data_IF_397759853000
#
_entry.id   IF_397759853000
#
_cell.length_a   1.000
_cell.length_b   1.000
_cell.length_c   1.000
_cell.angle_alpha   90.00
_cell.angle_beta   90.00
_cell.angle_gamma   90.00
#
_symmetry.space_group_name_H-M   'P 1'
#
loop_
_entity.id
_entity.type
_entity.pdbx_description
1 polymer ?
#
# COMPACT_ATOMS: atom_id res chain seq x y z
N UNK A 1 -8.07 15.00 -82.63
CA UNK A 1 -8.21 14.10 -83.73
C UNK A 1 -7.35 12.36 -83.08
N UNK A 2 -7.44 11.20 -83.36
CA UNK A 2 -8.02 11.16 -84.80
C UNK A 2 -9.53 10.44 -84.67
N UNK A 3 -10.37 9.10 -85.04
CA UNK A 3 -9.88 8.13 -85.53
C UNK A 3 -8.54 7.08 -85.50
N UNK A 4 -9.16 6.20 -85.65
CA UNK A 4 -9.61 4.82 -86.46
C UNK A 4 -10.35 3.89 -85.15
N UNK A 5 -11.42 3.54 -85.56
CA UNK A 5 -12.11 2.67 -86.16
C UNK A 5 -11.89 1.54 -87.27
N UNK A 6 -12.65 0.64 -87.31
CA UNK A 6 -12.55 -1.03 -88.17
C UNK A 6 -12.69 -2.00 -87.53
N UNK A 7 -13.54 -3.22 -87.74
CA UNK A 7 -14.78 -3.67 -88.19
C UNK A 7 -15.26 -5.01 -87.75
N UNK A 8 -16.49 -5.50 -87.92
CA UNK A 8 -16.79 -6.81 -87.98
C UNK A 8 -18.13 -7.08 -87.42
N UNK A 9 -19.38 -6.84 -87.98
CA UNK A 9 -19.88 -7.51 -89.18
C UNK A 9 -19.65 -8.98 -89.96
N UNK A 10 -21.00 -9.90 -89.35
CA UNK A 10 -22.02 -10.00 -90.41
C UNK A 10 -23.24 -10.58 -89.36
N UNK A 11 -24.73 -9.80 -89.64
CA UNK A 11 -25.39 -10.83 -90.70
C UNK A 11 -25.39 -12.32 -90.66
N UNK A 12 -26.97 -12.88 -90.34
CA UNK A 12 -28.54 -12.43 -90.91
C UNK A 12 -29.36 -13.61 -90.73
N UNK A 13 -30.41 -13.63 -90.69
CA UNK A 13 -31.57 -14.94 -90.74
C UNK A 13 -32.19 -15.39 -89.11
N UNK A 14 -33.74 -15.53 -89.39
CA UNK A 14 -35.11 -15.26 -89.57
C UNK A 14 -35.47 -16.12 -89.71
N UNK A 15 -36.54 -16.29 -89.11
CA UNK A 15 -37.97 -16.94 -89.38
C UNK A 15 -38.47 -18.79 -88.52
N UNK A 16 -39.51 -19.14 -88.34
CA UNK A 16 -39.42 -19.99 -87.34
C UNK A 16 -40.52 -21.08 -86.87
N UNK A 17 -41.36 -21.54 -86.11
CA UNK A 17 -42.65 -22.52 -86.13
C UNK A 17 -43.11 -22.90 -84.94
N UNK A 18 -44.25 -22.80 -84.77
CA UNK A 18 -45.41 -23.72 -83.62
C UNK A 18 -45.61 -24.82 -84.50
N UNK A 19 -46.23 -25.75 -83.39
CA UNK A 19 -47.09 -25.97 -82.39
C UNK A 19 -46.19 -26.32 -81.20
N UNK A 20 -46.79 -27.38 -80.45
CA UNK A 20 -48.58 -27.91 -79.93
C UNK A 20 -48.58 -27.86 -78.68
N UNK A 21 -50.07 -27.99 -78.33
CA UNK A 21 -50.86 -28.06 -76.65
C UNK A 21 -50.88 -28.99 -76.36
N UNK A 22 -50.84 -29.60 -75.45
CA UNK A 22 -51.60 -30.81 -74.67
C UNK A 22 -51.01 -30.68 -72.95
N UNK A 23 -51.94 -30.38 -71.89
CA UNK A 23 -52.32 -30.23 -70.40
C UNK A 23 -52.13 -31.63 -69.75
N UNK A 24 -51.23 -31.61 -68.58
CA UNK A 24 -52.28 -31.98 -67.08
C UNK A 24 -51.80 -31.88 -66.00
N UNK A 25 -52.28 -31.65 -65.04
CA UNK A 25 -52.31 -31.23 -63.57
C UNK A 25 -51.85 -31.93 -62.61
N UNK A 26 -50.78 -31.21 -61.64
CA UNK A 26 -50.58 -32.08 -60.27
C UNK A 26 -49.37 -30.97 -59.92
N UNK A 27 -48.67 -30.54 -59.14
CA UNK A 27 -49.46 -30.29 -57.64
C UNK A 27 -47.60 -30.75 -56.35
N UNK A 28 -47.26 -30.44 -55.35
CA UNK A 28 -46.57 -30.84 -54.37
C UNK A 28 -45.22 -29.80 -54.76
N UNK A 29 -44.77 -28.65 -54.82
CA UNK A 29 -43.54 -28.32 -53.28
C UNK A 29 -42.02 -28.84 -53.14
N UNK A 30 -41.54 -27.50 -52.90
CA UNK A 30 -39.89 -27.52 -52.10
C UNK A 30 -39.20 -27.71 -53.65
N UNK A 31 -38.66 -26.40 -54.17
CA UNK A 31 -38.35 -24.89 -53.80
C UNK A 31 -36.57 -24.72 -53.31
N UNK A 32 -35.93 -24.31 -53.91
CA UNK A 32 -34.18 -23.49 -53.77
C UNK A 32 -33.58 -24.14 -52.99
N UNK A 33 -32.37 -24.32 -53.77
CA UNK A 33 -30.79 -24.76 -53.21
C UNK A 33 -30.38 -23.60 -53.46
N UNK A 34 -30.25 -22.38 -53.12
CA UNK A 34 -28.76 -21.68 -53.09
C UNK A 34 -28.14 -21.57 -51.72
N UNK A 35 -27.14 -22.16 -51.34
CA UNK A 35 -25.78 -21.56 -50.59
C UNK A 35 -25.82 -20.34 -50.24
N UNK A 36 -26.17 -19.89 -49.78
CA UNK A 36 -26.18 -18.77 -48.78
C UNK A 36 -24.62 -18.65 -47.70
N UNK A 37 -23.59 -18.53 -47.91
CA UNK A 37 -22.57 -18.60 -46.84
C UNK A 37 -22.79 -17.54 -45.45
N UNK A 38 -23.48 -18.18 -44.75
CA UNK A 38 -23.47 -16.62 -43.64
C UNK A 38 -22.45 -17.07 -42.71
N UNK A 39 -21.31 -16.40 -42.67
CA UNK A 39 -20.55 -15.98 -42.20
C UNK A 39 -20.98 -15.35 -40.91
N UNK A 40 -21.38 -16.29 -39.79
CA UNK A 40 -21.60 -16.12 -38.49
C UNK A 40 -20.34 -15.17 -38.01
N UNK A 41 -20.61 -13.49 -37.62
CA UNK A 41 -19.29 -12.77 -36.84
C UNK A 41 -20.27 -13.07 -35.79
N UNK A 42 -19.34 -14.11 -34.95
CA UNK A 42 -19.68 -14.31 -33.78
C UNK A 42 -18.60 -13.39 -32.72
N UNK A 43 -19.31 -12.44 -32.40
CA UNK A 43 -18.95 -11.08 -31.42
C UNK A 43 -17.79 -11.73 -30.36
N UNK A 44 -16.67 -11.11 -30.83
CA UNK A 44 -15.51 -11.63 -30.26
C UNK A 44 -15.78 -10.62 -28.36
N UNK A 45 -15.82 -11.74 -27.61
CA UNK A 45 -16.14 -10.97 -26.89
C UNK A 45 -14.82 -10.52 -25.77
N UNK A 46 -14.42 -9.29 -26.10
CA UNK A 46 -13.51 -8.89 -25.39
C UNK A 46 -13.36 -9.03 -23.90
N UNK A 47 -12.60 -9.85 -23.34
CA UNK A 47 -12.71 -9.96 -21.91
C UNK A 47 -12.41 -8.13 -21.23
N UNK A 48 -13.41 -8.27 -20.16
CA UNK A 48 -13.53 -7.17 -19.60
C UNK A 48 -12.59 -6.76 -19.00
N UNK A 49 -11.73 -5.67 -19.08
CA UNK A 49 -10.31 -5.46 -18.17
C UNK A 49 -11.44 -4.75 -17.03
N UNK A 50 -11.28 -5.79 -16.19
CA UNK A 50 -11.98 -5.67 -14.54
C UNK A 50 -10.40 -4.08 -13.58
N UNK A 51 -10.61 -3.21 -14.40
CA UNK A 51 -9.85 -2.03 -13.78
C UNK A 51 -10.21 -2.32 -11.99
N UNK A 52 -9.12 -2.44 -11.46
CA UNK A 52 -8.44 -2.22 -10.12
C UNK A 52 -9.79 -1.13 -9.55
N UNK A 53 -10.73 -1.29 -8.47
CA UNK A 53 -11.31 -0.40 -7.93
C UNK A 53 -10.10 1.07 -7.11
N UNK A 54 -10.43 2.10 -7.59
CA UNK A 54 -9.63 3.13 -6.86
C UNK A 54 -9.62 2.92 -5.32
N UNK A 55 -8.70 2.61 -4.54
CA UNK A 55 -8.72 2.61 -3.22
C UNK A 55 -8.09 3.97 -2.18
N UNK A 56 -6.99 5.04 -3.14
CA UNK A 56 -6.91 6.06 -2.89
C UNK A 56 -6.75 7.20 -4.02
N UNK A 57 -6.58 8.63 -3.73
CA UNK A 57 -6.79 9.14 -4.81
C UNK A 57 -5.88 11.03 -4.01
N UNK A 58 -5.30 11.53 -5.10
CA UNK A 58 -4.19 12.55 -4.46
C UNK A 58 -5.37 13.87 -3.95
N UNK A 59 -6.44 14.23 -4.53
CA UNK A 59 -7.27 14.90 -3.65
C UNK A 59 -8.70 14.43 -3.84
N UNK A 60 -9.58 15.67 -3.00
CA UNK A 60 -10.83 15.29 -2.34
C UNK A 60 -12.05 15.38 -3.67
N UNK A 61 -11.30 15.85 -4.82
CA UNK A 61 -12.23 15.94 -6.12
C UNK A 61 -12.63 14.74 -7.12
N UNK A 62 -10.95 14.18 -6.61
CA UNK A 62 -10.64 12.95 -7.74
C UNK A 62 -10.91 11.81 -7.03
N UNK A 63 -10.96 11.96 -5.49
CA UNK A 63 -11.29 10.63 -4.49
C UNK A 63 -13.30 11.08 -4.62
N UNK A 64 -14.01 11.76 -4.61
CA UNK A 64 -15.22 12.18 -4.71
C UNK A 64 -15.83 11.59 -6.17
N UNK A 65 -15.26 12.09 -7.41
CA UNK A 65 -15.45 11.44 -8.78
C UNK A 65 -15.02 9.60 -8.62
N UNK A 66 -14.03 9.02 -8.21
CA UNK A 66 -13.81 7.89 -8.23
C UNK A 66 -15.15 6.90 -7.21
N UNK A 67 -15.57 7.50 -6.21
CA UNK A 67 -16.25 7.13 -4.64
C UNK A 67 -17.90 6.84 -5.59
N UNK A 68 -18.01 8.07 -6.24
CA UNK A 68 -19.37 7.69 -7.04
C UNK A 68 -19.79 7.08 -8.24
N UNK A 69 -18.45 6.65 -9.02
CA UNK A 69 -18.45 5.72 -10.35
C UNK A 69 -18.21 4.68 -10.06
N UNK A 70 -17.48 3.99 -8.95
CA UNK A 70 -17.23 2.51 -8.53
C UNK A 70 -18.22 2.16 -7.55
N UNK A 71 -19.25 2.88 -6.24
CA UNK A 71 -19.71 2.58 -5.55
C UNK A 71 -19.57 2.24 -4.18
N UNK A 72 -17.44 2.34 -3.67
CA UNK A 72 -17.32 1.94 -2.90
C UNK A 72 -16.12 3.49 -2.59
N UNK A 73 -15.92 3.39 -1.29
CA UNK A 73 -15.14 4.62 -0.84
C UNK A 73 -14.15 4.83 -1.22
N UNK A 74 -13.19 6.33 -1.07
CA UNK A 74 -11.67 6.29 -1.47
C UNK A 74 -11.17 7.16 -0.72
N UNK A 75 -10.07 7.00 0.21
CA UNK A 75 -8.92 8.12 0.54
C UNK A 75 -9.01 9.35 0.03
N UNK A 76 -8.51 10.55 0.61
CA UNK A 76 -7.64 11.62 -0.13
C UNK A 76 -6.42 11.49 0.40
N UNK A 77 -5.12 11.31 -0.23
CA UNK A 77 -4.01 11.27 -0.07
C UNK A 77 -3.33 12.61 0.72
N UNK A 78 -3.80 13.89 0.14
CA UNK A 78 -3.65 15.06 0.81
C UNK A 78 -4.33 15.31 1.79
N UNK A 79 -4.66 14.62 2.67
CA UNK A 79 -5.65 15.14 3.90
C UNK A 79 -4.99 13.85 4.70
N UNK A 80 -4.05 12.14 4.36
CA UNK A 80 -2.99 11.08 5.15
C UNK A 80 -2.57 11.79 5.96
N UNK A 81 -2.33 11.57 7.45
CA UNK A 81 -1.44 11.95 8.47
C UNK A 81 -1.54 10.72 9.04
N UNK A 82 -0.14 10.97 10.13
CA UNK A 82 -0.01 9.31 11.24
C UNK A 82 -0.63 9.17 11.65
N UNK A 83 -2.00 9.87 11.97
CA UNK A 83 -3.20 9.43 12.98
C UNK A 83 -4.44 9.43 12.50
N UNK A 84 -4.74 9.97 11.20
CA UNK A 84 -5.89 10.38 10.38
C UNK A 84 -6.07 10.01 9.15
N UNK A 85 -7.23 9.61 8.67
CA UNK A 85 -7.51 9.05 7.05
C UNK A 85 -9.03 9.47 6.60
N UNK A 86 -8.77 10.40 5.31
CA UNK A 86 -10.41 11.35 5.25
C UNK A 86 -10.46 10.61 3.87
N UNK A 87 -11.83 9.65 3.97
CA UNK A 87 -12.13 8.94 2.69
C UNK A 87 -13.65 9.65 2.02
N UNK A 88 -13.86 9.83 0.86
CA UNK A 88 -14.60 10.02 0.21
C UNK A 88 -16.09 8.84 0.11
N UNK A 89 -17.26 9.71 0.18
CA UNK A 89 -18.47 8.05 0.41
C UNK A 89 -18.92 8.26 -1.20
N UNK A 90 -19.49 6.89 -1.77
CA UNK A 90 -20.26 6.94 -2.59
C UNK A 90 -21.64 7.85 -2.83
N UNK A 91 -22.34 7.94 -1.94
CA UNK A 91 -23.38 9.07 -1.60
C UNK A 91 -22.74 10.36 -1.54
N UNK A 92 -21.86 10.95 -1.47
CA UNK A 92 -21.45 11.90 -1.00
C UNK A 92 -21.09 12.64 -0.10
N UNK A 93 -20.96 12.09 0.93
CA UNK A 93 -20.44 12.05 2.31
C UNK A 93 -18.96 12.05 2.17
N UNK A 94 -18.41 12.37 3.80
CA UNK A 94 -17.21 12.33 4.10
C UNK A 94 -17.20 11.45 5.04
N UNK A 95 -16.01 10.67 5.34
CA UNK A 95 -15.49 9.67 6.65
C UNK A 95 -14.37 10.19 7.16
N UNK A 96 -14.03 10.69 8.44
CA UNK A 96 -13.08 11.08 9.07
C UNK A 96 -12.57 9.63 9.81
N UNK A 97 -11.48 8.89 9.35
CA UNK A 97 -11.01 8.08 10.71
C UNK A 97 -9.75 8.53 11.36
N UNK A 98 -10.21 8.56 13.07
CA UNK A 98 -8.72 9.33 13.49
C UNK A 98 -8.47 7.95 14.62
N UNK A 99 -7.11 7.85 14.86
CA UNK A 99 -6.22 6.95 16.25
C UNK A 99 -6.23 7.60 17.09
N UNK A 100 -5.76 7.35 18.11
CA UNK A 100 -5.72 8.09 19.33
C UNK A 100 -3.48 8.26 19.30
N UNK A 101 -3.23 7.54 18.50
CA UNK A 101 -1.52 7.72 18.08
C UNK A 101 -1.26 7.53 16.75
N UNK A 102 0.08 8.09 16.19
CA UNK A 102 0.65 6.91 15.04
C UNK A 102 0.30 5.75 14.79
N UNK A 103 -0.21 5.25 13.44
CA UNK A 103 -0.80 4.37 12.98
C UNK A 103 0.39 4.25 11.78
N UNK A 104 0.67 5.52 11.50
CA UNK A 104 1.68 5.15 10.15
C UNK A 104 2.11 6.36 9.81
N UNK A 105 4.17 5.88 9.73
CA UNK A 105 5.06 7.43 10.28
C UNK A 105 5.70 7.72 8.70
N UNK A 106 6.12 8.86 8.59
CA UNK A 106 6.66 9.06 7.11
C UNK A 106 8.33 9.07 6.63
N UNK A 107 8.81 8.20 5.91
CA UNK A 107 9.41 7.64 5.30
C UNK A 107 10.03 8.13 3.97
N UNK A 108 11.02 9.41 3.77
CA UNK A 108 11.10 9.87 2.59
C UNK A 108 9.42 10.37 2.10
N UNK A 109 9.31 10.22 0.75
CA UNK A 109 7.95 10.48 0.39
C UNK A 109 6.55 9.44 0.73
N UNK A 110 7.41 8.33 1.00
CA UNK A 110 5.89 7.43 1.21
C UNK A 110 6.06 7.50 3.29
N UNK A 111 4.60 6.69 3.36
CA UNK A 111 4.11 6.52 4.42
C UNK A 111 4.28 5.04 4.61
N UNK A 112 4.86 4.57 5.86
CA UNK A 112 4.78 3.12 6.20
C UNK A 112 3.92 3.01 7.75
N UNK A 113 3.67 1.93 8.01
CA UNK A 113 3.06 1.38 9.30
C UNK A 113 4.00 1.82 10.56
N UNK A 114 3.01 2.15 11.57
CA UNK A 114 4.30 1.86 12.74
C UNK A 114 5.10 0.20 13.26
N UNK A 115 6.17 0.72 13.34
CA UNK A 115 6.77 -1.06 13.97
C UNK A 115 7.68 -0.77 15.01
N UNK A 116 7.21 -0.70 16.15
CA UNK A 116 8.30 -0.87 17.35
C UNK A 116 9.41 -1.86 17.47
N UNK A 117 9.27 -2.34 16.49
CA UNK A 117 10.39 -3.52 16.52
C UNK A 117 12.20 -2.87 16.62
N UNK A 118 12.79 -3.82 17.34
CA UNK A 118 14.48 -3.49 17.30
C UNK A 118 14.73 -4.11 16.71
N UNK A 119 15.83 -3.05 15.64
CA UNK A 119 16.77 -4.03 14.75
C UNK A 119 17.88 -4.03 14.79
N UNK A 120 19.14 -4.83 14.86
CA UNK A 120 20.42 -4.74 15.17
C UNK A 120 21.35 -3.64 14.42
N UNK A 121 21.99 -2.56 15.02
CA UNK A 121 22.64 -1.59 13.44
C UNK A 121 23.99 -2.12 13.51
N UNK A 122 25.17 -1.25 12.82
CA UNK A 122 26.08 -2.56 12.51
C UNK A 122 27.34 -1.05 13.67
N UNK A 123 27.22 -0.59 14.33
CA UNK A 123 27.84 -0.27 15.67
C UNK A 123 27.51 -0.66 17.14
N UNK A 124 26.23 -2.51 16.88
CA UNK A 124 25.80 -2.67 18.14
C UNK A 124 24.72 -2.56 18.51
N UNK A 125 24.54 -1.47 18.14
CA UNK A 125 23.11 -0.81 18.74
C UNK A 125 21.71 -1.30 18.20
N UNK A 126 20.34 -0.91 18.94
CA UNK A 126 19.89 -1.40 18.38
C UNK A 126 18.43 -0.36 18.06
N UNK A 127 18.02 -0.16 17.01
CA UNK A 127 17.17 0.84 16.06
C UNK A 127 15.68 0.33 16.25
N UNK A 128 15.16 1.48 16.42
CA UNK A 128 13.45 1.12 16.21
C UNK A 128 12.89 1.14 14.78
N UNK A 129 12.49 -0.02 14.34
CA UNK A 129 12.18 -0.02 12.95
C UNK A 129 11.36 1.02 11.95
N UNK A 130 10.37 1.40 12.39
CA UNK A 130 9.73 3.01 12.21
C UNK A 130 8.38 3.18 13.54
N UNK A 131 9.12 4.55 13.97
CA UNK A 131 8.24 5.17 14.81
C UNK A 131 8.42 6.69 14.47
N UNK A 132 7.44 7.65 14.99
CA UNK A 132 8.03 9.16 14.65
C UNK A 132 8.65 10.03 15.16
N UNK A 133 9.55 9.39 16.42
CA UNK A 133 11.46 9.60 16.53
C UNK A 133 11.65 8.56 15.76
N UNK A 134 13.04 9.05 16.08
CA UNK A 134 14.26 7.80 15.28
C UNK A 134 14.24 7.27 17.38
N UNK A 135 14.90 6.35 17.31
CA UNK A 135 15.39 5.62 18.76
C UNK A 135 16.21 4.78 18.64
N UNK A 136 17.28 4.67 19.11
CA UNK A 136 18.50 4.03 19.29
C UNK A 136 18.51 3.09 20.64
N UNK A 137 18.18 2.18 21.22
CA UNK A 137 19.00 1.45 22.43
C UNK A 137 20.67 1.47 22.41
N UNK A 138 21.34 1.26 23.52
CA UNK A 138 22.73 0.77 23.88
C UNK A 138 23.11 -0.94 23.10
N UNK A 139 23.89 -1.06 22.45
CA UNK A 139 24.66 -2.42 22.56
C UNK A 139 25.40 -3.20 23.86
N UNK A 140 25.39 -2.09 25.01
CA UNK A 140 26.33 -2.18 25.84
C UNK A 140 27.51 -1.32 26.49
N UNK A 141 28.18 -1.77 27.23
CA UNK A 141 29.43 -0.78 27.28
C UNK A 141 29.27 0.34 28.03
N UNK A 142 29.93 1.34 27.62
CA UNK A 142 30.00 2.88 27.94
C UNK A 142 29.70 3.46 26.84
N UNK A 143 29.06 3.01 26.25
CA UNK A 143 27.92 3.61 24.91
C UNK A 143 26.78 4.69 25.95
N UNK A 144 26.08 5.29 25.01
CA UNK A 144 25.00 6.26 25.61
C UNK A 144 23.35 5.21 25.69
N UNK A 145 23.05 5.21 26.56
CA UNK A 145 21.86 4.25 26.93
C UNK A 145 21.08 4.13 25.91
N UNK A 146 20.39 5.51 25.59
CA UNK A 146 19.60 5.68 24.65
C UNK A 146 19.40 7.19 23.53
N UNK A 147 19.83 7.03 22.36
CA UNK A 147 20.04 8.00 21.82
C UNK A 147 18.53 8.61 20.78
N UNK A 148 17.45 9.16 21.20
CA UNK A 148 16.35 9.62 20.62
C UNK A 148 16.52 11.10 19.62
N UNK A 149 16.18 11.15 18.02
CA UNK A 149 15.98 11.94 17.49
C UNK A 149 14.03 12.36 17.06
N UNK A 150 14.00 13.62 17.34
CA UNK A 150 12.34 14.27 16.81
C UNK A 150 12.35 15.24 16.39
N UNK A 151 11.84 15.87 15.30
CA UNK A 151 11.80 17.07 14.81
C UNK A 151 12.67 18.17 14.81
N UNK A 152 13.69 17.54 14.27
CA UNK A 152 15.22 18.27 14.50
C UNK A 152 15.31 18.62 15.65
N UNK A 153 15.15 17.75 17.16
CA UNK A 153 15.70 17.95 18.28
C UNK A 153 16.15 16.54 18.71
N UNK A 154 17.51 16.46 19.56
CA UNK A 154 18.20 15.28 19.90
C UNK A 154 17.87 15.42 21.10
N UNK A 155 17.92 13.61 21.73
CA UNK A 155 18.01 13.90 23.62
C UNK A 155 19.06 12.14 23.67
N UNK A 156 19.89 12.56 24.27
CA UNK A 156 20.82 11.34 24.42
C UNK A 156 20.70 11.00 26.08
N UNK A 157 20.34 9.71 26.38
CA UNK A 157 20.55 9.61 27.75
C UNK A 157 21.71 8.57 28.20
N UNK A 158 22.22 8.55 29.18
CA UNK A 158 23.35 7.61 29.83
C UNK A 158 23.06 6.84 31.10
N UNK A 159 23.30 5.52 31.20
CA UNK A 159 23.29 5.21 32.40
C UNK A 159 24.67 5.64 33.36
N UNK A 160 24.90 5.22 34.74
CA UNK A 160 25.87 6.00 35.50
C UNK A 160 26.72 4.68 35.05
N UNK A 161 26.70 3.71 35.40
CA UNK A 161 27.59 2.55 35.22
C UNK A 161 28.02 1.96 33.65
N UNK A 162 28.76 1.13 33.45
CA UNK A 162 28.90 -0.07 32.12
C UNK A 162 27.83 -0.63 31.82
N UNK A 163 26.83 -0.42 30.94
CA UNK A 163 25.62 -1.49 30.37
C UNK A 163 26.68 -2.80 29.91
N UNK A 164 25.44 -3.93 30.52
CA UNK A 164 26.08 -5.18 29.97
C UNK A 164 24.95 -5.29 28.49
N UNK A 165 25.76 -6.02 27.97
CA UNK A 165 24.42 -6.68 26.26
C UNK A 165 23.48 -7.19 26.97
N UNK A 166 22.35 -6.41 25.99
CA UNK A 166 20.71 -6.50 26.46
C UNK A 166 20.66 -7.80 25.56
N UNK A 167 19.57 -8.08 26.31
CA UNK A 167 18.44 -9.18 25.33
C UNK A 167 17.01 -8.54 24.86
N UNK A 168 17.32 -8.47 23.28
CA UNK A 168 16.39 -7.86 22.86
C UNK A 168 14.96 -9.02 22.08
N UNK A 169 13.67 -8.57 22.45
CA UNK A 169 12.80 -9.34 22.22
C UNK A 169 11.98 -8.31 21.69
N UNK A 170 11.51 -7.94 20.82
CA UNK A 170 10.70 -7.30 19.89
C UNK A 170 10.79 -5.37 19.72
N UNK A 171 10.21 -4.88 20.91
CA UNK A 171 9.89 -3.57 21.28
C UNK A 171 10.86 -3.39 22.22
N UNK A 172 11.53 -4.33 22.89
CA UNK A 172 12.10 -4.40 24.02
C UNK A 172 13.17 -5.16 24.53
N UNK A 173 14.42 -4.06 24.82
CA UNK A 173 15.57 -4.49 25.18
C UNK A 173 15.92 -4.18 26.98
N UNK A 174 16.64 -5.69 27.26
CA UNK A 174 16.53 -5.63 28.63
C UNK A 174 17.89 -6.27 28.98
N UNK A 175 18.44 -5.34 29.90
CA UNK A 175 19.62 -5.27 30.11
C UNK A 175 19.87 -5.95 31.77
N UNK A 176 20.67 -6.73 31.98
CA UNK A 176 20.67 -7.76 32.79
C UNK A 176 21.49 -7.63 34.00
N UNK A 177 21.40 -7.44 35.53
CA UNK A 177 21.80 -7.21 36.24
C UNK A 177 23.32 -5.96 36.58
N UNK A 178 22.07 -4.75 36.13
CA UNK A 178 23.00 -3.38 35.50
C UNK A 178 23.12 -2.79 37.27
N UNK A 179 22.28 -3.55 37.99
CA UNK A 179 22.71 -3.46 39.33
C UNK A 179 22.63 -4.94 39.95
N UNK A 180 23.13 -5.47 40.82
CA UNK A 180 23.08 -6.48 41.53
C UNK A 180 21.51 -7.18 42.04
N UNK A 181 20.86 -8.01 41.53
CA UNK A 181 19.29 -8.16 41.63
C UNK A 181 18.83 -7.25 40.96
N UNK A 182 19.04 -6.57 39.91
CA UNK A 182 18.23 -5.62 39.27
C UNK A 182 18.86 -5.39 37.67
N UNK A 183 17.87 -5.32 37.08
CA UNK A 183 17.46 -5.18 35.83
C UNK A 183 16.97 -3.42 35.07
N UNK A 184 17.54 -3.24 34.08
CA UNK A 184 16.86 -1.77 33.37
C UNK A 184 16.14 -2.52 32.21
N UNK A 185 14.98 -2.12 31.49
CA UNK A 185 13.92 -2.37 30.49
C UNK A 185 14.24 -1.55 30.00
N UNK A 186 14.67 -1.04 28.56
CA UNK A 186 13.82 -0.18 27.65
C UNK A 186 12.91 -0.65 26.52
N UNK A 187 11.87 -0.16 26.60
CA UNK A 187 10.69 -0.10 25.43
C UNK A 187 10.76 1.05 24.88
N UNK A 188 10.67 0.83 23.41
CA UNK A 188 9.96 1.50 21.91
C UNK A 188 8.62 1.59 21.97
N UNK A 189 8.34 2.50 21.49
CA UNK A 189 6.77 3.38 21.31
C UNK A 189 7.08 4.18 20.11
N UNK A 190 5.75 4.47 19.88
CA UNK A 190 5.39 5.31 18.55
C UNK A 190 5.33 6.42 18.48
N UNK A 191 6.58 7.09 19.38
CA UNK A 191 6.63 8.69 20.25
C UNK A 191 8.34 8.64 20.62
N UNK A 192 8.62 7.43 20.74
CA UNK A 192 9.75 7.50 21.76
C UNK A 192 10.26 6.23 22.20
N UNK A 193 10.30 5.94 23.72
CA UNK A 193 10.79 5.09 24.68
C UNK A 193 10.40 5.46 26.11
N UNK A 194 10.30 3.97 26.66
CA UNK A 194 9.77 4.32 28.03
C UNK A 194 10.82 3.36 28.93
N UNK A 195 10.97 3.30 30.06
CA UNK A 195 12.11 2.73 30.71
C UNK A 195 11.98 2.25 31.97
N UNK A 196 12.12 1.03 32.09
CA UNK A 196 11.58 0.08 34.06
C UNK A 196 12.71 -0.24 34.83
N UNK A 197 12.51 0.05 36.09
CA UNK A 197 13.81 -0.49 36.76
C UNK A 197 12.90 -1.83 37.20
N UNK A 198 13.78 -2.95 37.01
CA UNK A 198 12.83 -4.58 37.28
C UNK A 198 13.99 -4.87 38.74
N UNK A 199 13.17 -4.62 39.81
CA UNK A 199 14.20 -5.60 40.99
C UNK A 199 13.76 -6.82 41.64
N UNK A 200 14.24 -7.81 41.45
CA UNK A 200 14.37 -9.00 41.16
C UNK A 200 14.09 -9.93 42.72
N UNK A 201 14.70 -9.15 43.96
CA UNK A 201 14.51 -9.39 45.28
C UNK A 201 14.38 -8.19 46.23
N UNK A 202 14.20 -8.42 47.63
CA UNK A 202 14.14 -8.02 48.42
C UNK A 202 15.03 -7.21 48.88
N UNK A 203 16.62 -7.91 48.87
CA UNK A 203 17.35 -7.44 49.36
C UNK A 203 18.15 -6.46 48.44
N UNK A 204 17.95 -6.63 46.86
CA UNK A 204 18.09 -5.63 45.53
C UNK A 204 17.25 -4.54 46.21
N UNK A 205 16.11 -4.77 46.46
CA UNK A 205 15.50 -3.36 46.53
C UNK A 205 15.93 -2.48 47.74
N UNK A 206 16.61 -2.91 49.10
CA UNK A 206 17.30 -2.17 50.25
C UNK A 206 18.48 -1.92 49.59
N UNK A 207 18.86 -1.56 48.23
CA UNK A 207 19.92 -1.32 47.73
C UNK A 207 19.89 0.25 48.01
N UNK A 208 21.55 0.86 48.67
CA UNK A 208 21.38 2.46 48.06
C UNK A 208 21.32 2.87 46.82
N UNK A 209 22.01 1.87 45.88
CA UNK A 209 21.83 2.49 44.61
C UNK A 209 20.67 2.57 43.63
N UNK A 210 19.68 2.15 44.38
CA UNK A 210 18.51 2.62 43.93
C UNK A 210 17.76 3.67 44.70
N UNK A 211 18.29 4.20 45.37
CA UNK A 211 17.94 5.85 46.56
C UNK A 211 17.81 6.97 46.07
N UNK A 212 18.55 6.68 44.48
CA UNK A 212 19.26 7.65 43.82
C UNK A 212 19.96 6.78 42.67
N UNK A 213 19.28 7.02 41.82
CA UNK A 213 19.91 6.73 39.62
C UNK A 213 19.91 8.21 39.37
N UNK A 214 21.28 8.34 39.71
CA UNK A 214 21.44 9.41 38.24
C UNK A 214 21.57 9.57 37.06
N UNK A 215 21.10 9.74 36.00
CA UNK A 215 21.34 9.33 34.43
C UNK A 215 21.95 10.57 34.07
N UNK A 216 22.54 10.51 33.25
CA UNK A 216 22.84 11.62 32.40
C UNK A 216 22.18 11.65 31.38
N UNK A 217 22.30 13.04 30.95
CA UNK A 217 21.60 13.47 29.40
C UNK A 217 21.88 15.06 29.26
N UNK A 218 22.02 14.56 27.43
CA UNK A 218 22.42 15.39 26.80
C UNK A 218 20.95 16.14 25.62
N UNK A 219 21.49 17.58 25.48
CA UNK A 219 20.10 17.51 24.34
C UNK A 219 20.84 18.90 23.03
N UNK A 220 19.94 18.41 22.11
CA UNK A 220 20.40 19.51 21.34
C UNK A 220 18.96 19.70 20.56
N UNK A 221 18.83 21.37 20.29
CA UNK A 221 17.01 21.18 19.67
C UNK A 221 16.44 21.71 21.09
N UNK A 222 16.40 21.51 21.91
CA UNK A 222 15.45 21.22 22.55
C UNK A 222 16.42 22.90 24.22
N UNK A 223 14.95 23.20 24.02
CA UNK A 223 15.06 24.44 25.57
C UNK A 223 13.58 24.53 26.42
#
# INVERSE_FOLDING_TARGET
MHRWLVRGLRLRVVVPLRPVVRRVVAFVAVLLLFATLVVAAAPWSQPAVSANPVVEAPDEASAMIAARLQGSRVEVMGLRSESSSTFANPNGTWTLERSAGPVRVRRGDGWVPVDTTLVPVSDGSFAVKAATAEVVFSGGGRTPLVRMAAQGKELTLFWPGPLPDPRVEGDTATYSEVLPGVDLRLRATDRGFGHDIVVKSREAAASPALARITLGLETAGVR
#
